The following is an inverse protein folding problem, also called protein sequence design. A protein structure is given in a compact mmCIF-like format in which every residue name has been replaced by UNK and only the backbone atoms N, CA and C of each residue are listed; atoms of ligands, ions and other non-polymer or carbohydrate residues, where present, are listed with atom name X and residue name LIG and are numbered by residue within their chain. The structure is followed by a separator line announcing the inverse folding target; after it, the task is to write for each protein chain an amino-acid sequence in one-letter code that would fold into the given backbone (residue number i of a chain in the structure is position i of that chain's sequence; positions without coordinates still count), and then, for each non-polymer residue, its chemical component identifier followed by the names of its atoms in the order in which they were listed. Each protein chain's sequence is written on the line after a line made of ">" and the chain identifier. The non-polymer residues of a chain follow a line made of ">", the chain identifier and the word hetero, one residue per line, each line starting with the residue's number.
data_IF_174110373999
#
_entry.id   IF_174110373999
#
_cell.length_a   1.000
_cell.length_b   1.000
_cell.length_c   1.000
_cell.angle_alpha   90.00
_cell.angle_beta   90.00
_cell.angle_gamma   90.00
#
_symmetry.space_group_name_H-M   'P 1'
#
loop_
_entity.id
_entity.type
_entity.pdbx_description
1 polymer ?
#
# COMPACT_ATOMS: atom_id res chain seq x y z
N UNK A 1 2.88 35.69 -14.99
CA UNK A 1 2.47 34.15 -14.52
C UNK A 1 1.07 34.20 -14.64
N UNK A 2 -0.08 33.06 -15.64
CA UNK A 2 -1.29 33.14 -15.33
C UNK A 2 -1.60 32.14 -14.60
N UNK A 3 -2.05 32.25 -13.33
CA UNK A 3 -2.72 31.40 -12.36
C UNK A 3 -4.03 30.59 -13.61
N UNK A 4 -3.54 29.69 -14.08
CA UNK A 4 -4.99 28.49 -14.31
C UNK A 4 -5.18 28.45 -12.78
N UNK A 5 -6.00 28.94 -12.83
CA UNK A 5 -7.57 28.09 -12.27
C UNK A 5 -8.43 27.53 -12.50
N UNK A 6 -7.73 26.67 -13.45
CA UNK A 6 -8.45 25.27 -14.49
C UNK A 6 -9.59 25.40 -13.16
N UNK A 7 -10.81 25.12 -13.75
CA UNK A 7 -11.79 25.05 -12.74
C UNK A 7 -12.07 23.76 -12.20
N UNK A 8 -11.43 23.43 -10.94
CA UNK A 8 -11.75 22.18 -10.02
C UNK A 8 -13.67 21.89 -10.29
N UNK A 9 -13.70 20.55 -11.34
CA UNK A 9 -14.85 20.11 -11.19
C UNK A 9 -16.26 20.48 -10.26
N UNK A 10 -17.22 20.47 -10.05
CA UNK A 10 -17.83 20.50 -9.30
C UNK A 10 -17.94 19.68 -7.72
N UNK A 11 -17.26 18.52 -8.02
CA UNK A 11 -16.92 17.49 -7.03
C UNK A 11 -15.62 17.09 -7.06
N UNK A 12 -14.79 17.82 -7.40
CA UNK A 12 -13.32 17.38 -7.26
C UNK A 12 -12.65 17.93 -5.52
N UNK A 13 -11.42 17.55 -5.10
CA UNK A 13 -10.70 17.73 -4.30
C UNK A 13 -9.09 17.78 -4.61
N UNK A 14 -8.27 19.09 -4.19
CA UNK A 14 -7.04 19.10 -4.58
C UNK A 14 -6.39 18.81 -3.29
N UNK A 15 -5.63 17.55 -3.13
CA UNK A 15 -4.71 16.88 -1.96
C UNK A 15 -2.99 17.81 -2.42
N UNK A 16 -2.72 18.57 -1.26
CA UNK A 16 -1.46 19.09 -1.10
C UNK A 16 -0.32 17.96 0.10
N UNK A 17 0.78 17.68 -0.12
CA UNK A 17 1.95 17.24 0.52
C UNK A 17 3.27 17.72 0.12
N UNK A 18 3.46 18.43 0.66
CA UNK A 18 4.85 19.06 0.72
C UNK A 18 4.63 20.21 -0.93
N UNK A 19 5.53 19.39 -1.75
CA UNK A 19 5.14 20.05 -3.30
C UNK A 19 4.67 19.35 -4.39
N UNK A 20 4.37 18.37 -4.06
CA UNK A 20 3.37 16.77 -4.03
C UNK A 20 1.87 17.50 -4.16
N UNK A 21 1.10 17.23 -5.62
CA UNK A 21 -0.27 17.60 -5.77
C UNK A 21 -0.93 16.05 -6.28
N UNK A 22 -2.00 16.46 -5.51
CA UNK A 22 -3.01 14.88 -5.76
C UNK A 22 -4.06 15.11 -6.73
N UNK A 23 -4.99 15.76 -7.81
CA UNK A 23 -6.53 15.68 -7.45
C UNK A 23 -7.47 14.53 -7.75
N UNK A 24 -8.26 14.87 -6.54
CA UNK A 24 -9.37 13.38 -6.54
C UNK A 24 -10.84 14.24 -6.84
N UNK A 25 -10.99 13.01 -7.65
CA UNK A 25 -12.37 13.48 -8.35
C UNK A 25 -13.48 12.59 -8.21
N UNK A 26 -14.36 12.94 -8.35
CA UNK A 26 -15.67 11.73 -8.23
C UNK A 26 -17.20 12.30 -8.90
N UNK A 27 -17.35 11.60 -10.56
CA UNK A 27 -16.68 10.23 -10.53
C UNK A 27 -14.80 10.46 -11.33
N UNK A 28 -14.46 9.93 -11.34
CA UNK A 28 -12.76 9.84 -11.44
C UNK A 28 -12.77 10.55 -12.83
N UNK A 29 -13.16 11.77 -13.53
CA UNK A 29 -12.53 11.92 -14.87
C UNK A 29 -11.46 12.45 -15.02
N UNK A 30 -10.78 13.34 -14.64
CA UNK A 30 -9.12 13.74 -14.34
C UNK A 30 -8.62 13.58 -13.56
N UNK A 31 -9.15 13.15 -12.17
CA UNK A 31 -8.18 13.01 -10.71
C UNK A 31 -8.34 11.50 -10.62
N UNK A 32 -8.02 10.85 -9.24
CA UNK A 32 -7.97 9.59 -8.65
C UNK A 32 -9.11 9.95 -7.69
N UNK A 33 -9.74 8.60 -7.74
CA UNK A 33 -11.11 8.52 -6.40
C UNK A 33 -10.73 8.73 -5.39
N UNK A 34 -11.42 9.44 -4.38
CA UNK A 34 -10.51 10.02 -2.84
C UNK A 34 -10.80 8.39 -2.38
N UNK A 35 -11.68 7.21 -2.81
CA UNK A 35 -11.30 5.66 -2.50
C UNK A 35 -10.16 5.04 -2.90
N UNK A 36 -9.69 5.35 -3.71
CA UNK A 36 -8.41 4.66 -4.50
C UNK A 36 -7.57 5.25 -3.68
N UNK A 37 -7.37 6.07 -3.29
CA UNK A 37 -6.44 7.27 -3.34
C UNK A 37 -6.56 6.16 -1.85
N UNK A 38 -7.27 6.36 -1.20
CA UNK A 38 -7.30 5.51 0.28
C UNK A 38 -6.43 4.29 0.47
N UNK A 39 -7.09 3.69 -0.84
CA UNK A 39 -6.45 2.11 -0.96
C UNK A 39 -5.32 2.08 -1.36
N UNK A 40 -5.04 2.85 -2.21
CA UNK A 40 -3.49 3.25 -2.22
C UNK A 40 -2.56 3.31 -1.26
N UNK A 41 -2.82 4.55 -0.86
CA UNK A 41 -2.04 4.96 0.42
C UNK A 41 -2.09 4.10 1.75
N UNK A 42 -3.11 2.59 1.83
CA UNK A 42 -2.94 1.80 2.58
C UNK A 42 -2.24 0.84 2.10
N UNK A 43 -1.96 0.75 1.03
CA UNK A 43 -1.23 -0.53 0.11
C UNK A 43 0.09 -0.18 0.55
N UNK A 44 0.54 1.04 0.17
CA UNK A 44 1.73 1.97 0.33
C UNK A 44 2.26 1.71 1.77
N UNK A 45 1.93 2.51 2.85
CA UNK A 45 2.15 2.16 3.99
C UNK A 45 2.25 0.16 4.55
N UNK A 46 1.20 -0.55 4.01
CA UNK A 46 2.14 -1.92 4.07
C UNK A 46 3.35 -2.70 3.34
N UNK A 47 3.52 -1.86 2.66
CA UNK A 47 5.03 -2.06 1.90
C UNK A 47 6.21 -1.39 2.66
N UNK A 48 5.68 -0.11 3.04
CA UNK A 48 6.66 0.29 3.78
C UNK A 48 7.36 0.31 5.20
N UNK A 49 6.03 -0.66 5.99
CA UNK A 49 6.26 -1.27 7.29
C UNK A 49 6.78 -2.75 7.02
N UNK A 50 6.61 -2.86 5.93
CA UNK A 50 7.08 -4.77 5.42
C UNK A 50 8.58 -4.28 5.21
N UNK A 51 9.44 -3.43 4.61
CA UNK A 51 10.67 -2.94 4.79
C UNK A 51 11.49 -2.72 5.96
N UNK A 52 10.59 -1.78 6.94
CA UNK A 52 10.58 -1.45 8.20
C UNK A 52 11.11 -3.08 9.19
N UNK A 53 9.84 -3.84 9.23
CA UNK A 53 9.95 -4.81 9.91
C UNK A 53 10.91 -5.99 9.30
N UNK A 54 10.96 -6.24 8.25
CA UNK A 54 12.16 -6.77 7.44
C UNK A 54 13.57 -6.16 8.12
N UNK A 55 13.59 -4.99 8.48
CA UNK A 55 15.22 -4.72 9.18
C UNK A 55 15.10 -4.84 10.45
N UNK A 56 14.20 -4.95 11.11
CA UNK A 56 14.30 -4.62 12.49
C UNK A 56 14.40 -6.32 13.10
N UNK A 57 13.67 -7.27 12.06
CA UNK A 57 13.96 -8.71 12.28
C UNK A 57 15.33 -9.51 11.79
N UNK A 58 16.10 -8.66 10.99
CA UNK A 58 17.27 -9.13 10.10
C UNK A 58 16.93 -10.23 9.56
N UNK A 59 15.24 -9.91 8.27
CA UNK A 59 14.88 -11.10 7.50
C UNK A 59 15.85 -10.48 5.95
N UNK A 60 15.81 -11.21 5.30
CA UNK A 60 15.91 -11.06 4.22
C UNK A 60 14.83 -11.24 2.96
N UNK A 61 14.79 -9.88 3.07
CA UNK A 61 13.37 -9.77 2.06
C UNK A 61 14.05 -8.96 0.95
N UNK A 62 13.79 -9.82 -0.12
CA UNK A 62 14.39 -9.20 -1.71
C UNK A 62 12.66 -7.93 -2.35
N UNK A 63 11.86 -8.71 -2.32
CA UNK A 63 10.75 -7.39 -2.70
C UNK A 63 9.71 -7.82 -1.48
N UNK A 64 8.56 -6.29 -2.01
CA UNK A 64 7.37 -6.75 -1.48
C UNK A 64 6.47 -5.81 -2.14
N UNK A 65 4.69 -6.24 -2.22
CA UNK A 65 4.07 -6.19 -3.01
C UNK A 65 2.95 -5.57 -1.92
N UNK A 66 1.91 -4.80 -2.48
CA UNK A 66 0.63 -4.79 -1.92
C UNK A 66 -0.41 -4.36 -2.50
N UNK A 67 -1.59 -4.61 -2.32
CA UNK A 67 -2.94 -4.67 -3.01
C UNK A 67 -3.68 -4.37 -2.02
N UNK A 68 -4.99 -3.18 -2.05
CA UNK A 68 -5.92 -2.48 -1.13
C UNK A 68 -6.84 -2.65 -2.17
N UNK A 69 -7.77 -3.57 -1.45
CA UNK A 69 -9.61 -3.81 -2.38
C UNK A 69 -10.90 -3.36 -1.47
N UNK A 70 -11.76 -2.38 -1.95
CA UNK A 70 -12.75 -2.56 -1.40
C UNK A 70 -13.72 -3.56 -1.68
N UNK A 71 -14.24 -4.44 -0.44
CA UNK A 71 -15.31 -5.67 -0.79
C UNK A 71 -16.30 -5.49 -0.35
N UNK A 72 -17.66 -6.01 -0.58
CA UNK A 72 -18.61 -5.66 0.29
C UNK A 72 -18.83 -5.59 1.79
N UNK A 73 -17.66 -6.30 2.45
CA UNK A 73 -17.69 -6.67 3.97
C UNK A 73 -16.35 -5.38 4.49
N UNK A 74 -16.04 -4.53 3.72
CA UNK A 74 -15.06 -3.87 4.21
C UNK A 74 -13.45 -3.88 3.53
N UNK A 75 -12.55 -3.67 3.63
CA UNK A 75 -11.41 -3.93 2.83
C UNK A 75 -10.36 -4.65 3.03
N UNK A 76 -9.66 -5.78 1.84
CA UNK A 76 -9.19 -6.51 2.20
C UNK A 76 -7.61 -6.19 1.41
N UNK A 77 -6.75 -6.45 2.61
CA UNK A 77 -5.35 -5.86 1.96
C UNK A 77 -4.52 -7.28 1.55
N UNK A 78 -4.13 -6.98 0.86
CA UNK A 78 -2.54 -8.53 0.19
C UNK A 78 -1.78 -7.54 0.27
N UNK A 79 -0.90 -8.37 0.73
CA UNK A 79 0.92 -8.07 1.32
C UNK A 79 1.73 -8.86 0.74
N UNK A 80 2.00 -9.26 -0.71
CA UNK A 80 3.56 -10.17 -1.05
C UNK A 80 4.54 -9.93 -0.87
N UNK A 81 5.35 -11.08 -0.32
CA UNK A 81 6.54 -10.58 0.41
C UNK A 81 7.31 -11.89 -0.29
N UNK A 82 8.68 -11.67 -0.85
CA UNK A 82 9.63 -12.15 -1.15
C UNK A 82 10.76 -12.82 -0.33
N UNK A 83 10.72 -13.69 0.05
CA UNK A 83 11.54 -14.42 0.94
C UNK A 83 12.11 -15.70 1.10
N UNK A 84 12.70 -15.98 1.88
CA UNK A 84 13.75 -17.34 1.24
C UNK A 84 12.79 -18.62 2.39
N UNK A 85 12.26 -18.09 3.28
CA UNK A 85 11.33 -19.38 4.13
C UNK A 85 10.28 -18.62 4.19
N UNK A 86 8.97 -18.75 4.38
CA UNK A 86 7.57 -18.93 4.60
C UNK A 86 7.69 -18.47 6.22
N UNK A 87 8.01 -18.50 7.16
CA UNK A 87 8.27 -18.47 8.85
C UNK A 87 8.86 -17.00 8.53
N UNK A 88 9.16 -16.18 8.11
CA UNK A 88 9.90 -14.85 7.39
C UNK A 88 8.89 -14.10 6.97
N UNK A 89 8.28 -14.24 5.85
CA UNK A 89 7.50 -13.87 5.46
C UNK A 89 5.96 -13.47 6.69
N UNK A 90 5.80 -14.82 7.52
CA UNK A 90 4.53 -14.53 8.47
C UNK A 90 5.09 -13.32 9.72
N UNK A 91 6.48 -13.81 10.17
CA UNK A 91 6.86 -12.84 11.12
C UNK A 91 6.74 -11.27 10.85
N UNK A 92 7.51 -11.26 9.28
CA UNK A 92 7.03 -9.81 8.95
C UNK A 92 5.50 -9.31 8.65
N UNK A 93 4.56 -9.86 8.15
CA UNK A 93 3.63 -9.79 8.34
C UNK A 93 2.65 -9.49 9.31
N UNK A 94 2.91 -10.36 11.03
CA UNK A 94 2.77 -10.15 11.94
C UNK A 94 3.10 -8.69 12.18
N UNK A 95 4.05 -8.42 12.30
CA UNK A 95 5.15 -7.24 12.67
C UNK A 95 4.26 -5.80 11.86
N UNK A 96 3.99 -5.96 10.73
CA UNK A 96 3.20 -5.27 9.82
C UNK A 96 1.70 -4.40 10.66
N UNK A 97 0.85 -5.76 10.83
CA UNK A 97 -0.28 -6.06 11.49
C UNK A 97 0.18 -5.03 12.71
N UNK A 98 0.99 -5.12 14.05
CA UNK A 98 1.26 -4.31 14.98
C UNK A 98 1.60 -2.89 15.02
N UNK A 99 2.56 -2.90 13.96
CA UNK A 99 2.92 -1.19 13.59
C UNK A 99 2.45 -0.57 12.88
N UNK A 100 1.30 -0.89 12.20
CA UNK A 100 0.87 0.07 10.94
C UNK A 100 -0.35 1.32 11.90
N UNK A 101 0.11 2.37 11.98
CA UNK A 101 -0.98 2.96 12.78
C UNK A 101 -2.07 3.34 11.65
N UNK A 102 -1.60 3.68 10.56
CA UNK A 102 -2.86 3.20 8.88
C UNK A 102 -3.97 2.13 9.22
N UNK A 103 -3.30 1.57 9.74
CA UNK A 103 -4.09 -0.12 9.54
C UNK A 103 -5.09 0.12 11.00
N UNK A 104 -4.17 0.56 12.17
CA UNK A 104 -4.91 0.65 13.23
C UNK A 104 -5.98 1.89 13.54
N UNK A 105 -5.99 2.92 12.00
CA UNK A 105 -7.12 3.75 12.57
C UNK A 105 -8.24 3.53 11.73
N UNK A 106 -7.94 2.90 10.38
CA UNK A 106 -9.23 1.93 9.85
C UNK A 106 -9.79 1.03 10.54
N UNK A 107 -8.99 -0.04 11.37
CA UNK A 107 -9.77 -1.14 11.78
C UNK A 107 -10.39 -0.57 12.81
N UNK A 108 -10.76 0.77 13.20
CA UNK A 108 -11.99 1.35 13.94
C UNK A 108 -13.07 1.12 13.32
N UNK A 109 -13.23 1.98 12.40
CA UNK A 109 -14.38 1.87 11.51
C UNK A 109 -15.02 1.11 10.23
N UNK A 110 -13.96 0.61 9.64
CA UNK A 110 -13.68 -0.57 8.60
C UNK A 110 -13.39 -1.64 8.93
N UNK A 111 -14.01 -2.77 8.66
CA UNK A 111 -13.39 -4.66 8.82
C UNK A 111 -12.61 -4.24 7.59
N UNK A 112 -11.11 -4.53 8.29
CA UNK A 112 -9.51 -4.80 7.57
C UNK A 112 -8.97 -5.84 7.90
N UNK A 113 -9.09 -6.85 6.75
CA UNK A 113 -8.25 -8.29 6.69
C UNK A 113 -7.55 -7.91 5.84
N UNK A 114 -5.72 -8.33 6.73
CA UNK A 114 -4.88 -8.20 6.18
C UNK A 114 -4.64 -9.70 5.84
N UNK A 115 -3.80 -10.16 4.40
CA UNK A 115 -3.67 -11.61 4.09
C UNK A 115 -2.21 -10.99 3.66
N UNK A 116 -1.23 -12.38 4.17
CA UNK A 116 0.00 -12.14 3.80
C UNK A 116 0.45 -13.21 2.83
N UNK A 117 0.92 -13.45 1.38
CA UNK A 117 1.49 -14.23 0.34
C UNK A 117 3.22 -14.11 0.46
N UNK A 118 3.17 -15.23 0.63
CA UNK A 118 4.56 -15.41 1.08
C UNK A 118 5.09 -15.91 -0.69
N UNK A 119 6.23 -15.52 -1.07
CA UNK A 119 6.66 -15.89 -2.55
C UNK A 119 8.50 -16.25 -1.97
N UNK A 120 8.75 -17.02 -2.43
CA UNK A 120 10.22 -17.40 -2.95
C UNK A 120 11.06 -16.56 -3.94
N UNK A 121 11.64 -16.19 -3.68
CA UNK A 121 12.83 -15.17 -4.48
C UNK A 121 13.30 -15.88 -5.52
N UNK A 122 12.84 -15.62 -6.85
CA UNK A 122 13.87 -16.30 -8.22
C UNK A 122 15.00 -15.82 -8.08
N UNK A 123 15.57 -16.94 -8.08
CA UNK A 123 17.02 -17.18 -8.84
C UNK A 123 17.27 -16.83 -9.94
N UNK A 124 17.69 -15.37 -10.29
CA UNK A 124 17.80 -14.78 -11.73
C UNK A 124 18.99 -16.27 -12.14
N UNK A 125 18.95 -16.91 -12.85
CA UNK A 125 19.61 -17.76 -13.91
C UNK A 125 21.23 -16.31 -13.94
N UNK A 126 21.95 -17.25 -13.56
CA UNK A 126 23.02 -15.82 -14.08
C UNK A 126 23.36 -16.79 -15.72
N UNK A 127 23.01 -15.30 -16.65
CA UNK A 127 23.70 -15.64 -18.00
C UNK A 127 24.81 -16.78 -18.25
N UNK A 128 24.49 -17.44 -19.28
CA UNK A 128 25.81 -18.62 -19.42
C UNK A 128 26.66 -17.48 -20.11
N UNK A 129 28.27 -17.58 -20.14
CA UNK A 129 29.09 -16.80 -20.53
C UNK A 129 29.15 -16.31 -21.84
#
# INVERSE_FOLDING_TARGET
>A
MRAYAESLHPHGALVRAGDHELVLDQPPEHGMAPIEALLSALAGDAVIQAEKAAKELQIGLKASSALAELTSTGVNLTLTLWTERREQADKIAKRVEESSKVMALLSRGVRLKLTAVWRKPLKLLAKPE
#
